data_IF_077937021477
#
_entry.id   IF_077937021477
#
_cell.length_a   1.000
_cell.length_b   1.000
_cell.length_c   1.000
_cell.angle_alpha   90.00
_cell.angle_beta   90.00
_cell.angle_gamma   90.00
#
_symmetry.space_group_name_H-M   'P 1'
#
loop_
_entity.id
_entity.type
_entity.pdbx_description
1 polymer ?
#
# COMPACT_ATOMS: atom_id res chain seq x y z
N UNK A 1 -12.45 12.91 9.16
CA UNK A 1 -13.65 12.78 8.57
C UNK A 1 -14.11 11.11 8.69
N UNK A 2 -15.60 10.54 8.64
CA UNK A 2 -15.77 9.86 8.77
C UNK A 2 -16.47 8.71 7.71
N UNK A 3 -16.54 8.50 6.56
CA UNK A 3 -17.06 7.78 5.65
C UNK A 3 -18.00 6.38 5.54
N UNK A 4 -19.60 6.57 6.04
CA UNK A 4 -20.29 5.83 6.09
C UNK A 4 -20.95 5.04 4.79
N UNK A 5 -21.48 4.05 4.87
CA UNK A 5 -21.71 2.98 3.74
C UNK A 5 -23.03 4.28 3.25
N UNK A 6 -23.81 5.15 3.99
CA UNK A 6 -24.77 5.63 3.06
C UNK A 6 -23.83 7.12 2.35
N UNK A 7 -22.68 7.51 2.69
CA UNK A 7 -22.11 8.38 2.12
C UNK A 7 -21.12 8.23 0.51
N UNK A 8 -20.75 6.85 0.87
CA UNK A 8 -20.71 6.33 -0.57
C UNK A 8 -21.69 6.02 -1.68
N UNK A 9 -22.63 6.29 -1.37
CA UNK A 9 -23.47 5.65 -2.08
C UNK A 9 -23.94 7.31 -2.60
N UNK A 10 -23.72 8.23 -1.97
CA UNK A 10 -24.19 9.32 -2.49
C UNK A 10 -22.55 10.33 -2.95
N UNK A 11 -21.43 9.63 -2.43
CA UNK A 11 -20.31 10.43 -3.54
C UNK A 11 -20.35 10.66 -4.99
N UNK A 12 -20.86 11.77 -5.40
CA UNK A 12 -20.22 11.81 -6.86
C UNK A 12 -19.29 12.12 -7.57
N UNK A 13 -18.54 11.23 -8.36
CA UNK A 13 -16.97 11.59 -8.41
C UNK A 13 -16.91 12.55 -9.94
N UNK A 14 -16.85 13.56 -10.14
CA UNK A 14 -16.40 13.79 -11.73
C UNK A 14 -15.67 13.37 -12.20
N UNK A 15 -15.88 12.19 -13.69
CA UNK A 15 -15.43 11.74 -14.37
C UNK A 15 -14.14 12.82 -15.50
N UNK A 16 -14.32 13.77 -15.28
CA UNK A 16 -13.19 14.70 -16.17
C UNK A 16 -12.48 15.13 -15.02
N UNK A 17 -12.81 15.34 -13.82
CA UNK A 17 -11.26 15.17 -13.05
C UNK A 17 -10.26 14.28 -13.77
N UNK A 18 -8.95 14.94 -13.72
CA UNK A 18 -7.76 13.65 -14.65
C UNK A 18 -7.44 13.10 -13.34
N UNK A 19 -7.63 12.22 -12.94
CA UNK A 19 -6.95 10.88 -11.65
C UNK A 19 -5.96 10.48 -12.40
N UNK A 20 -4.84 10.60 -11.68
CA UNK A 20 -3.73 9.89 -12.19
C UNK A 20 -3.42 8.88 -11.49
N UNK A 21 -3.42 8.87 -9.87
CA UNK A 21 -2.75 7.73 -8.99
C UNK A 21 -3.78 7.70 -7.94
N UNK A 22 -4.14 6.76 -7.41
CA UNK A 22 -4.50 6.49 -6.08
C UNK A 22 -3.89 5.40 -5.45
N UNK A 23 -3.68 6.46 -4.28
CA UNK A 23 -2.31 5.28 -3.01
C UNK A 23 -3.15 5.37 -1.51
N UNK A 24 -3.27 4.02 -1.59
CA UNK A 24 -3.72 3.69 -0.22
C UNK A 24 -2.41 3.36 1.07
N UNK A 25 -2.85 4.28 1.74
CA UNK A 25 -1.60 3.98 3.23
C UNK A 25 -1.99 3.42 4.11
N UNK A 26 -1.29 2.24 5.08
CA UNK A 26 -1.82 1.86 6.16
C UNK A 26 -1.66 2.31 7.18
N UNK A 27 -0.40 3.13 7.42
CA UNK A 27 -0.11 4.15 8.57
C UNK A 27 -0.53 5.35 8.54
N UNK A 28 -1.20 5.77 9.58
CA UNK A 28 -1.77 6.61 9.86
C UNK A 28 -0.40 8.36 9.74
N UNK A 29 0.49 8.03 10.31
CA UNK A 29 1.73 8.47 10.37
C UNK A 29 2.45 9.16 9.20
N UNK A 30 2.71 7.81 8.55
CA UNK A 30 3.33 7.61 7.28
C UNK A 30 2.04 8.67 6.07
N UNK A 31 0.48 8.37 6.37
CA UNK A 31 -0.15 9.21 5.48
C UNK A 31 -0.28 10.37 5.87
N UNK A 32 -0.06 11.12 7.22
CA UNK A 32 -0.06 12.78 7.38
C UNK A 32 1.86 13.71 6.94
N UNK A 33 2.51 12.45 6.40
CA UNK A 33 3.64 12.56 6.25
C UNK A 33 3.30 12.62 4.70
N UNK A 34 2.78 12.51 3.82
CA UNK A 34 2.40 11.62 2.51
C UNK A 34 2.02 13.34 2.49
N UNK A 35 3.21 14.01 1.48
CA UNK A 35 2.60 15.28 0.97
C UNK A 35 2.57 15.24 -0.63
N UNK A 36 1.16 15.86 -0.79
CA UNK A 36 0.21 15.57 -1.94
C UNK A 36 1.16 16.99 -3.27
N UNK A 37 2.06 16.01 -4.19
CA UNK A 37 2.68 17.28 -5.52
C UNK A 37 1.52 17.80 -5.13
N UNK A 38 1.96 19.34 -5.49
CA UNK A 38 0.44 20.51 -5.79
C UNK A 38 0.43 20.58 -7.10
N UNK A 39 0.84 19.49 -7.93
CA UNK A 39 0.37 19.19 -9.75
C UNK A 39 -0.20 18.04 -9.54
N UNK A 40 0.25 16.96 -9.06
CA UNK A 40 -0.74 15.77 -9.30
C UNK A 40 -1.54 15.35 -8.63
N UNK A 41 -2.88 14.71 -10.27
CA UNK A 41 -4.20 14.26 -9.87
C UNK A 41 -4.34 13.05 -8.84
N UNK A 42 -3.43 13.09 -7.61
CA UNK A 42 -2.97 12.01 -6.61
C UNK A 42 -3.82 12.30 -5.62
N UNK A 43 -4.88 10.76 -5.42
CA UNK A 43 -5.63 10.78 -4.24
C UNK A 43 -5.05 9.50 -3.34
N UNK A 44 -4.64 10.16 -1.54
CA UNK A 44 -3.93 9.19 -0.84
C UNK A 44 -5.19 8.55 -0.20
N UNK A 45 -5.67 7.50 -0.02
CA UNK A 45 -6.61 7.22 1.37
C UNK A 45 -5.88 6.44 2.33
N UNK A 46 -6.06 6.84 3.35
CA UNK A 46 -5.51 5.98 4.66
C UNK A 46 -6.49 4.59 4.87
N UNK A 47 -6.43 3.60 5.45
CA UNK A 47 -6.50 1.99 5.76
C UNK A 47 -6.69 2.20 6.65
N UNK A 48 -6.25 2.05 7.50
CA UNK A 48 -6.25 2.24 9.54
C UNK A 48 -5.78 0.32 9.38
N UNK A 49 -4.84 -0.13 8.48
CA UNK A 49 -4.85 -1.61 8.69
C UNK A 49 -5.51 -2.47 7.72
N UNK A 50 -6.61 -3.48 8.00
CA UNK A 50 -7.35 -4.05 7.01
C UNK A 50 -8.35 -3.67 6.83
N UNK A 51 -8.78 -3.25 5.80
CA UNK A 51 -10.30 -2.54 4.77
C UNK A 51 -11.00 -3.48 5.25
N UNK A 52 -12.03 -2.93 5.63
CA UNK A 52 -13.57 -3.19 6.12
C UNK A 52 -14.38 -2.82 4.76
N UNK A 53 -15.68 -3.26 4.96
CA UNK A 53 -16.70 -3.13 3.87
C UNK A 53 -16.95 -1.85 3.05
N UNK A 54 -16.58 -0.72 4.04
CA UNK A 54 -17.57 0.32 3.69
C UNK A 54 -15.98 1.11 2.79
N UNK A 55 -15.04 0.87 2.84
CA UNK A 55 -13.88 1.08 2.26
C UNK A 55 -13.51 0.64 0.88
N UNK A 56 -13.96 -0.94 1.09
CA UNK A 56 -13.91 -1.62 -0.26
C UNK A 56 -14.63 -1.21 -1.01
N UNK A 57 -16.16 -1.16 -0.91
CA UNK A 57 -16.97 -0.27 -1.91
C UNK A 57 -16.61 1.19 -2.44
N UNK A 58 -16.07 2.00 -1.42
CA UNK A 58 -15.03 2.99 -1.73
C UNK A 58 -14.61 3.31 -3.13
N UNK A 59 -13.82 2.15 -2.61
CA UNK A 59 -12.47 1.66 -3.62
C UNK A 59 -13.18 1.44 -4.72
N UNK A 60 -13.90 0.26 -5.07
CA UNK A 60 -14.24 -0.08 -6.31
C UNK A 60 -15.45 0.93 -6.87
N UNK A 61 -16.30 2.07 -6.47
CA UNK A 61 -16.63 2.92 -7.16
C UNK A 61 -15.59 3.80 -7.61
N UNK A 62 -14.51 4.26 -7.05
CA UNK A 62 -13.88 5.09 -7.50
C UNK A 62 -12.76 4.28 -8.98
N UNK A 63 -12.73 2.91 -8.31
CA UNK A 63 -11.87 2.32 -9.85
C UNK A 63 -12.80 2.36 -10.86
N UNK A 64 -14.18 2.54 -10.69
CA UNK A 64 -14.96 2.44 -11.79
C UNK A 64 -15.49 3.34 -12.66
N UNK A 65 -14.99 4.84 -11.56
CA UNK A 65 -14.62 6.58 -12.08
C UNK A 65 -13.59 6.38 -12.99
N UNK A 66 -12.44 5.75 -12.52
CA UNK A 66 -11.09 6.19 -12.91
C UNK A 66 -10.52 4.82 -13.21
N UNK A 67 -11.07 3.84 -14.20
CA UNK A 67 -10.25 2.66 -14.14
C UNK A 67 -8.91 2.51 -14.96
N UNK A 68 -8.46 4.04 -15.60
CA UNK A 68 -7.13 4.82 -15.93
C UNK A 68 -5.98 5.16 -14.88
N UNK A 69 -6.09 5.40 -13.32
CA UNK A 69 -5.28 5.57 -12.44
C UNK A 69 -4.84 4.51 -12.48
N UNK A 70 -3.80 4.98 -12.03
CA UNK A 70 -2.83 3.96 -11.28
C UNK A 70 -2.99 3.63 -9.91
N UNK A 71 -3.17 2.41 -9.61
CA UNK A 71 -3.40 2.18 -8.11
C UNK A 71 -2.94 1.58 -7.30
N UNK A 72 -2.16 2.24 -6.14
CA UNK A 72 -0.92 2.00 -5.33
C UNK A 72 -1.53 1.82 -3.93
N UNK A 73 -0.16 0.47 -3.85
CA UNK A 73 -0.81 0.72 -1.69
C UNK A 73 0.85 0.19 -1.06
N UNK A 74 1.03 1.43 -0.33
CA UNK A 74 1.73 2.03 0.75
C UNK A 74 1.62 1.03 2.09
N UNK A 75 2.49 0.18 2.25
CA UNK A 75 2.30 -0.81 3.58
C UNK A 75 3.86 -1.00 3.89
N UNK A 76 3.71 -2.05 5.42
CA UNK A 76 4.59 -2.40 5.72
C UNK A 76 5.10 -3.20 5.20
N UNK A 77 6.57 -3.37 4.96
CA UNK A 77 7.75 -4.56 4.34
C UNK A 77 7.75 -5.50 5.76
N UNK A 78 6.44 -6.44 5.85
CA UNK A 78 6.26 -7.41 6.54
C UNK A 78 5.11 -7.97 6.17
N UNK A 79 4.84 -9.52 7.00
CA UNK A 79 4.04 -10.25 6.41
C UNK A 79 2.55 -9.81 6.57
N UNK A 80 2.51 -8.71 7.22
CA UNK A 80 1.15 -8.03 7.31
C UNK A 80 0.67 -7.10 6.36
N UNK A 81 2.16 -6.11 6.19
CA UNK A 81 1.13 -5.29 4.85
C UNK A 81 1.34 -6.19 3.43
N UNK A 82 2.30 -6.99 3.57
CA UNK A 82 1.94 -8.05 2.12
C UNK A 82 0.42 -8.70 1.85
N UNK A 83 -0.06 -8.85 3.24
CA UNK A 83 -1.23 -9.78 3.04
C UNK A 83 -2.36 -8.80 2.77
N UNK A 84 -1.67 -7.40 3.37
CA UNK A 84 -3.50 -6.64 3.43
C UNK A 84 -3.22 -6.13 1.85
N UNK A 85 -2.07 -5.97 1.20
CA UNK A 85 -1.91 -5.90 -0.14
C UNK A 85 -2.87 -6.52 -1.00
N UNK A 86 -2.59 -7.78 -1.04
CA UNK A 86 -3.14 -9.05 -1.39
C UNK A 86 -4.49 -9.11 -1.11
N UNK A 87 -4.96 -8.72 0.16
CA UNK A 87 -6.49 -8.79 0.19
C UNK A 87 -7.18 -8.12 -0.19
N UNK A 88 -6.23 -6.62 -0.97
CA UNK A 88 -7.14 -5.69 -1.26
C UNK A 88 -6.98 -6.02 -2.46
N UNK A 89 -6.43 -6.52 -2.75
CA UNK A 89 -6.60 -6.66 -4.64
C UNK A 89 -7.33 -7.62 -5.05
N UNK A 90 -7.56 -8.70 -4.04
CA UNK A 90 -8.41 -10.37 -4.52
C UNK A 90 -9.92 -9.56 -3.34
N UNK A 91 -9.86 -8.63 -2.87
CA UNK A 91 -11.14 -8.60 -2.66
C UNK A 91 -12.12 -6.89 -3.34
N UNK A 92 -11.19 -6.24 -3.50
CA UNK A 92 -11.54 -5.16 -4.73
C UNK A 92 -12.00 -5.67 -5.85
N UNK A 93 -10.81 -6.36 -6.51
CA UNK A 93 -10.84 -6.77 -8.01
C UNK A 93 -10.30 -6.15 -8.50
N UNK A 94 -9.52 -4.53 -7.83
CA UNK A 94 -8.30 -3.77 -8.20
C UNK A 94 -6.92 -4.16 -8.23
N UNK A 95 -6.31 -4.07 -9.20
CA UNK A 95 -4.34 -4.02 -9.63
C UNK A 95 -3.77 -3.38 -8.59
N UNK A 96 -3.84 -3.53 -7.53
CA UNK A 96 -2.92 -2.54 -6.64
C UNK A 96 -1.69 -3.09 -6.79
N UNK A 97 -0.82 -2.14 -7.23
CA UNK A 97 0.83 -2.30 -7.27
C UNK A 97 1.47 -1.77 -5.77
N UNK A 98 2.38 -2.21 -5.36
CA UNK A 98 3.02 -2.45 -4.18
C UNK A 98 4.13 -0.76 -4.50
N UNK A 99 3.99 0.05 -3.94
CA UNK A 99 4.88 1.62 -3.63
C UNK A 99 5.34 1.24 -2.54
N UNK A 100 6.80 1.54 -3.28
CA UNK A 100 7.86 1.61 -1.74
C UNK A 100 7.56 0.21 -1.03
N UNK A 101 7.20 -0.76 -1.17
CA UNK A 101 7.17 -2.39 -0.90
C UNK A 101 8.07 -3.03 -1.78
N UNK A 102 9.41 -2.65 -2.08
CA UNK A 102 10.82 -3.30 -3.07
C UNK A 102 11.92 -3.70 -2.11
N UNK A 103 12.53 -4.50 -3.30
CA UNK A 103 13.65 -5.28 -2.78
C UNK A 103 14.69 -3.93 -2.75
N UNK A 104 14.86 -2.96 -3.13
CA UNK A 104 15.84 -1.74 -3.29
C UNK A 104 15.67 -1.05 -2.02
N UNK A 105 14.21 -0.60 -1.71
CA UNK A 105 13.62 0.07 0.08
C UNK A 105 13.76 -0.78 0.64
N UNK A 106 13.86 -2.09 0.90
CA UNK A 106 13.94 -2.72 1.64
C UNK A 106 15.72 -3.15 2.04
N UNK A 107 16.15 -2.89 1.52
CA UNK A 107 17.99 -3.27 1.52
C UNK A 107 18.59 -1.76 1.87
N UNK A 108 17.76 -0.53 1.71
CA UNK A 108 18.01 1.14 2.23
C UNK A 108 17.90 1.13 3.86
N UNK A 109 16.16 0.44 4.26
CA UNK A 109 16.00 0.41 5.51
C UNK A 109 16.11 -0.59 6.44
N UNK A 110 16.39 -1.81 5.94
CA UNK A 110 16.26 -2.89 7.18
C UNK A 110 17.06 -2.52 8.27
N UNK A 111 18.25 -1.65 7.95
CA UNK A 111 19.44 -1.51 9.32
C UNK A 111 18.34 -1.17 10.54
N UNK A 112 17.39 -0.15 10.13
CA UNK A 112 16.01 -0.01 10.92
C UNK A 112 15.18 -0.63 11.24
N UNK A 113 14.81 -1.43 11.07
CA UNK A 113 13.99 -2.45 10.93
C UNK A 113 13.73 -2.96 12.33
N UNK A 114 12.83 -4.24 12.52
CA UNK A 114 12.64 -4.91 13.53
C UNK A 114 12.57 -6.40 13.16
N UNK A 115 13.80 -7.33 14.38
CA UNK A 115 13.46 -9.06 13.94
C UNK A 115 12.54 -9.36 13.37
N UNK A 116 12.49 -10.62 12.75
CA UNK A 116 11.53 -11.29 12.48
C UNK A 116 11.35 -12.62 13.62
N UNK A 117 10.01 -12.46 13.57
CA UNK A 117 9.58 -13.69 14.66
C UNK A 117 9.73 -14.48 13.89
N UNK A 118 9.72 -16.36 14.71
CA UNK A 118 9.39 -17.22 14.08
C UNK A 118 8.55 -17.53 13.19
N UNK A 119 7.03 -17.06 13.38
CA UNK A 119 5.93 -17.10 13.05
C UNK A 119 6.00 -16.17 11.61
N UNK A 120 6.70 -14.78 11.94
CA UNK A 120 7.45 -14.11 10.27
C UNK A 120 8.13 -15.40 9.45
N UNK A 121 8.92 -16.18 9.89
CA UNK A 121 9.35 -16.57 9.20
C UNK A 121 8.55 -17.57 8.69
N UNK A 122 7.93 -18.70 9.07
CA UNK A 122 7.15 -19.30 8.66
C UNK A 122 6.18 -18.78 7.81
N UNK A 123 5.76 -17.68 8.10
CA UNK A 123 4.40 -16.84 7.08
C UNK A 123 5.12 -16.62 5.68
N UNK A 124 6.46 -15.79 5.43
CA UNK A 124 7.27 -15.43 5.12
C UNK A 124 7.29 -16.64 3.77
N UNK A 125 8.01 -18.06 4.49
CA UNK A 125 8.13 -19.53 3.78
C UNK A 125 7.18 -20.07 2.62
N UNK A 126 5.11 -19.48 3.80
CA UNK A 126 3.99 -20.05 2.58
C UNK A 126 3.79 -18.87 1.72
N UNK A 127 3.83 -18.00 1.58
CA UNK A 127 3.95 -16.43 0.99
C UNK A 127 4.60 -16.58 -0.33
N UNK A 128 6.24 -17.41 -0.13
CA UNK A 128 6.84 -17.62 -0.98
C UNK A 128 6.37 -18.86 -2.01
N UNK A 129 5.49 -19.33 -1.69
CA UNK A 129 4.91 -20.65 -2.64
C UNK A 129 3.24 -19.81 -3.09
N UNK A 130 3.12 -18.67 -2.55
CA UNK A 130 2.07 -18.41 -3.14
C UNK A 130 2.54 -17.72 -4.51
N UNK A 131 1.26 -18.07 -5.65
CA UNK A 131 1.40 -17.45 -7.16
C UNK A 131 1.21 -15.96 -6.98
N UNK A 132 0.48 -15.55 -6.00
CA UNK A 132 -0.08 -13.87 -5.79
C UNK A 132 1.68 -13.06 -5.40
N UNK A 133 2.59 -13.65 -4.98
CA UNK A 133 3.39 -13.06 -4.67
C UNK A 133 4.84 -13.49 -5.35
N UNK A 134 4.63 -13.97 -6.26
CA UNK A 134 5.93 -14.48 -7.34
C UNK A 134 6.65 -13.19 -7.71
N UNK A 135 6.42 -12.11 -7.98
CA UNK A 135 7.31 -11.19 -8.24
C UNK A 135 8.00 -10.79 -6.98
N UNK A 136 7.69 -11.04 -5.29
CA UNK A 136 8.20 -10.32 -4.35
C UNK A 136 9.08 -11.81 -3.68
N UNK A 137 9.20 -12.87 -4.29
CA UNK A 137 10.43 -13.91 -3.68
C UNK A 137 11.29 -13.61 -3.23
N UNK A 138 12.57 -12.73 -4.11
CA UNK A 138 13.43 -12.50 -3.98
C UNK A 138 13.34 -11.45 -2.71
N UNK A 139 12.60 -10.36 -2.30
CA UNK A 139 12.34 -9.77 -1.24
C UNK A 139 11.93 -10.39 0.03
N UNK A 140 11.40 -11.61 0.12
CA UNK A 140 11.03 -12.27 0.83
C UNK A 140 12.06 -13.36 1.70
N UNK A 141 12.94 -13.60 1.10
CA UNK A 141 14.43 -14.58 0.39
C UNK A 141 15.34 -13.86 1.48
N UNK A 142 15.10 -12.21 0.82
CA UNK A 142 16.29 -11.52 1.37
C UNK A 142 15.92 -10.96 2.98
N UNK A 143 14.58 -11.11 3.12
CA UNK A 143 13.92 -10.20 4.80
C UNK A 143 14.24 -11.69 5.56
N UNK A 144 14.29 -13.25 5.45
CA UNK A 144 14.81 -14.27 6.01
C UNK A 144 16.09 -14.38 6.26
N UNK A 145 16.63 -14.29 5.34
CA UNK A 145 18.55 -14.03 5.28
C UNK A 145 18.98 -12.83 6.48
N UNK A 146 18.32 -11.72 6.33
CA UNK A 146 18.74 -10.88 6.94
C UNK A 146 18.15 -11.08 8.33
N UNK A 147 16.68 -11.51 8.55
CA UNK A 147 15.72 -11.61 9.87
C UNK A 147 15.42 -10.76 10.26
N UNK A 148 15.08 -9.80 9.53
CA UNK A 148 14.23 -8.55 9.67
C UNK A 148 13.24 -7.81 8.93
N UNK A 149 12.23 -7.12 9.02
CA UNK A 149 10.86 -6.26 8.87
C UNK A 149 11.31 -4.67 8.60
N UNK A 150 10.57 -4.16 8.01
CA UNK A 150 10.75 -3.03 8.00
C UNK A 150 9.36 -1.96 7.72
N UNK A 151 9.43 -1.35 8.92
CA UNK A 151 7.41 -0.49 9.31
C UNK A 151 7.41 0.72 7.88
N UNK A 152 6.24 1.00 7.87
CA UNK A 152 6.24 1.70 7.01
C UNK A 152 6.93 3.15 7.10
N UNK A 153 6.50 3.47 8.78
CA UNK A 153 7.36 4.84 9.27
C UNK A 153 8.63 4.81 9.13
N UNK A 154 9.53 4.17 8.95
CA UNK A 154 10.94 3.79 8.92
C UNK A 154 10.95 4.35 7.34
N UNK A 155 10.15 4.47 6.62
CA UNK A 155 10.49 4.67 4.68
C UNK A 155 10.12 5.69 4.52
N UNK A 156 11.45 6.68 4.42
CA UNK A 156 11.46 8.59 3.62
C UNK A 156 10.05 8.46 2.98
N UNK A 157 8.94 8.77 2.29
CA UNK A 157 8.30 9.27 0.89
C UNK A 157 9.35 10.56 0.48
N UNK A 158 10.41 9.61 -0.71
CA UNK A 158 11.15 10.84 -1.67
C UNK A 158 9.61 12.64 -1.73
N UNK A 159 10.61 13.22 -1.64
CA UNK A 159 9.63 14.66 -1.80
C UNK A 159 10.58 15.06 -2.93
N UNK A 160 9.61 15.28 -4.03
CA UNK A 160 10.04 15.83 -5.23
C UNK A 160 10.92 17.05 -5.34
N UNK A 161 12.47 17.37 -5.41
CA UNK A 161 13.61 18.10 -5.25
C UNK A 161 12.63 19.48 -5.71
N UNK A 162 13.24 20.24 -4.19
CA UNK A 162 12.69 21.82 -4.40
C UNK A 162 13.93 21.65 -5.25
N UNK A 163 13.74 21.93 -6.43
CA UNK A 163 15.09 22.24 -7.48
C UNK A 163 14.13 24.20 -6.94
N UNK A 164 15.20 25.05 -6.72
CA UNK A 164 15.30 26.17 -6.68
C UNK A 164 15.36 27.16 -7.77
#
# INVERSE_FOLDING_TARGET
LGISNQDIENICWDSAFPMEKVVTVENLTSFHQWKLEEHAAVLCIYLGGYHNQVKRRFLQKLYMTYPGAEYRHFGDIDCGGFRIWKDLCVKTGIPFVPLYMDLAVYNQYFPWGRKLTEQDRKTLNKMMRDPFFCGQVELFARMLEKGMKVEQECVEVEQPNKEG
#
